data_IF_130130967977
#
_entry.id   IF_130130967977
#
_cell.length_a   1.000
_cell.length_b   1.000
_cell.length_c   1.000
_cell.angle_alpha   90.00
_cell.angle_beta   90.00
_cell.angle_gamma   90.00
#
_symmetry.space_group_name_H-M   'P 1'
#
loop_
_entity.id
_entity.type
_entity.pdbx_description
1 polymer ?
#
# COMPACT_ATOMS: atom_id res chain seq x y z
N UNK A 1 -59.49 -27.88 -19.52
CA UNK A 1 -58.66 -26.15 -19.03
C UNK A 1 -58.04 -26.78 -18.28
N UNK A 2 -56.88 -26.14 -19.00
CA UNK A 2 -55.45 -26.13 -18.34
C UNK A 2 -55.01 -24.62 -18.05
N UNK A 3 -53.73 -23.91 -17.29
CA UNK A 3 -52.82 -24.22 -17.10
C UNK A 3 -52.46 -23.51 -15.51
N UNK A 4 -51.70 -23.75 -14.78
CA UNK A 4 -50.17 -23.66 -15.14
C UNK A 4 -49.06 -23.67 -13.89
N UNK A 5 -48.51 -25.07 -13.83
CA UNK A 5 -47.16 -25.14 -13.04
C UNK A 5 -46.06 -23.69 -12.84
N UNK A 6 -46.32 -22.99 -11.97
CA UNK A 6 -44.71 -21.95 -11.91
C UNK A 6 -44.00 -22.49 -11.02
N UNK A 7 -43.23 -23.41 -11.37
CA UNK A 7 -41.91 -23.41 -10.75
C UNK A 7 -40.98 -22.25 -10.72
N UNK A 8 -40.37 -21.87 -9.85
CA UNK A 8 -40.30 -20.07 -9.92
C UNK A 8 -38.77 -20.19 -9.25
N UNK A 9 -37.60 -20.39 -9.07
CA UNK A 9 -36.71 -20.18 -9.01
C UNK A 9 -35.87 -20.00 -7.47
N UNK A 10 -35.35 -20.85 -6.62
CA UNK A 10 -34.53 -20.76 -5.89
C UNK A 10 -33.18 -19.56 -6.26
N UNK A 11 -33.42 -17.95 -6.07
CA UNK A 11 -32.48 -17.33 -6.04
C UNK A 11 -31.26 -17.46 -5.12
N UNK A 12 -30.44 -18.36 -5.57
CA UNK A 12 -29.16 -18.32 -4.93
C UNK A 12 -28.48 -17.05 -5.20
N UNK A 13 -28.41 -15.95 -4.14
CA UNK A 13 -27.64 -15.41 -4.27
C UNK A 13 -26.15 -15.32 -4.49
N UNK A 14 -25.61 -15.47 -5.52
CA UNK A 14 -24.40 -15.54 -6.02
C UNK A 14 -23.84 -14.10 -5.72
N UNK A 15 -22.93 -14.63 -4.53
CA UNK A 15 -22.30 -13.39 -4.24
C UNK A 15 -21.01 -12.90 -5.02
N UNK A 16 -20.81 -12.37 -6.12
CA UNK A 16 -19.31 -12.24 -6.88
C UNK A 16 -18.94 -11.24 -6.10
N UNK A 17 -17.30 -12.20 -5.99
CA UNK A 17 -16.81 -10.79 -5.75
C UNK A 17 -16.07 -10.02 -6.45
N UNK A 18 -16.66 -8.83 -6.91
CA UNK A 18 -16.58 -7.70 -7.99
C UNK A 18 -15.79 -6.80 -7.56
N UNK A 19 -13.76 -7.14 -7.30
CA UNK A 19 -12.55 -6.81 -6.57
C UNK A 19 -12.49 -6.29 -7.92
N UNK A 20 -12.86 -5.59 -8.83
CA UNK A 20 -12.00 -5.05 -9.73
C UNK A 20 -12.84 -3.75 -10.81
N UNK A 21 -13.40 -3.30 -10.12
CA UNK A 21 -14.18 -1.93 -11.10
C UNK A 21 -14.57 -0.82 -9.94
N UNK A 22 -13.44 -0.36 -9.84
CA UNK A 22 -13.91 1.42 -9.04
C UNK A 22 -12.89 2.21 -9.71
N UNK A 23 -12.36 2.16 -10.85
CA UNK A 23 -11.43 3.03 -11.80
C UNK A 23 -12.15 4.28 -12.61
N UNK A 24 -13.23 3.81 -12.99
CA UNK A 24 -13.51 4.95 -14.59
C UNK A 24 -15.00 5.97 -14.19
N UNK A 25 -15.18 5.59 -12.64
CA UNK A 25 -16.37 6.78 -12.35
C UNK A 25 -16.22 8.01 -11.80
N UNK A 26 -15.04 7.97 -11.31
CA UNK A 26 -14.61 9.30 -10.77
C UNK A 26 -14.14 10.39 -11.76
N UNK A 27 -13.85 10.25 -13.22
CA UNK A 27 -13.63 11.29 -14.07
C UNK A 27 -14.72 12.58 -14.43
N UNK A 28 -15.49 11.93 -13.94
CA UNK A 28 -16.96 12.91 -14.32
C UNK A 28 -17.65 14.10 -13.09
N UNK A 29 -17.20 14.17 -12.76
CA UNK A 29 -17.40 15.20 -11.54
C UNK A 29 -16.35 16.33 -11.08
N UNK A 30 -15.25 16.54 -11.88
CA UNK A 30 -14.04 17.35 -11.84
C UNK A 30 -13.95 18.77 -12.50
N UNK A 31 -14.85 19.32 -11.90
CA UNK A 31 -14.64 21.12 -12.13
C UNK A 31 -13.39 21.39 -10.90
N UNK A 32 -12.62 21.60 -11.23
CA UNK A 32 -11.39 22.33 -10.37
C UNK A 32 -10.90 21.49 -9.99
N UNK A 33 -9.98 20.39 -10.20
CA UNK A 33 -8.78 19.48 -9.93
C UNK A 33 -7.64 20.89 -9.63
N UNK A 34 -7.65 20.99 -8.42
CA UNK A 34 -6.18 21.84 -8.09
C UNK A 34 -5.15 20.92 -8.37
N UNK A 35 -4.08 21.37 -9.39
CA UNK A 35 -3.07 20.59 -9.46
C UNK A 35 -1.98 19.89 -8.82
N UNK A 36 -2.30 20.47 -7.39
CA UNK A 36 -1.86 19.99 -6.06
C UNK A 36 -2.73 19.94 -5.21
N UNK A 37 -3.98 19.57 -5.54
CA UNK A 37 -4.79 19.17 -4.47
C UNK A 37 -4.44 18.09 -4.24
N UNK A 38 -5.24 17.45 -3.22
CA UNK A 38 -5.20 16.33 -2.22
C UNK A 38 -5.06 14.82 -3.10
N UNK A 39 -6.32 14.38 -3.91
CA UNK A 39 -6.45 13.60 -4.99
C UNK A 39 -5.57 13.59 -6.15
N UNK A 40 -4.87 14.39 -6.75
CA UNK A 40 -3.36 14.52 -7.30
C UNK A 40 -2.26 14.04 -7.28
N UNK A 41 -1.94 14.44 -5.70
CA UNK A 41 -1.10 14.46 -4.79
C UNK A 41 -0.87 12.59 -4.95
N UNK A 42 -2.31 11.94 -4.47
CA UNK A 42 -2.18 10.91 -4.00
C UNK A 42 -2.50 9.81 -5.45
N UNK A 43 -2.51 10.24 -6.15
CA UNK A 43 -2.89 9.57 -7.56
C UNK A 43 -1.20 9.82 -8.80
N UNK A 44 -0.21 10.59 -8.00
CA UNK A 44 1.05 10.79 -7.51
C UNK A 44 1.52 9.29 -7.13
N UNK A 45 1.55 8.83 -6.20
CA UNK A 45 2.12 8.29 -4.95
C UNK A 45 1.03 6.28 -5.41
N UNK A 46 0.54 6.72 -6.23
CA UNK A 46 -0.21 5.06 -6.40
C UNK A 46 0.63 3.87 -6.67
N UNK A 47 1.49 3.98 -7.57
CA UNK A 47 2.59 3.13 -8.30
C UNK A 47 3.65 2.88 -7.46
N UNK A 48 4.41 4.08 -6.84
CA UNK A 48 5.23 3.38 -5.74
C UNK A 48 4.85 3.25 -4.78
N UNK A 49 3.58 3.34 -3.97
CA UNK A 49 3.14 2.84 -2.82
C UNK A 49 3.01 1.23 -2.92
N UNK A 50 1.92 1.04 -4.28
CA UNK A 50 1.89 -0.26 -4.25
C UNK A 50 3.06 -1.04 -4.49
N UNK A 51 3.72 -0.28 -4.80
CA UNK A 51 5.51 -1.56 -5.38
C UNK A 51 6.10 -1.29 -4.35
N UNK A 52 6.02 -0.06 -3.25
CA UNK A 52 6.66 -0.12 -1.93
C UNK A 52 5.93 -1.59 -0.92
N UNK A 53 4.82 -1.63 -0.86
CA UNK A 53 3.93 -2.83 -0.23
C UNK A 53 4.15 -3.98 -1.16
N UNK A 54 4.62 -4.22 -2.00
CA UNK A 54 5.02 -5.61 -2.91
C UNK A 54 6.41 -6.18 -2.47
N UNK A 55 7.37 -5.22 -2.53
CA UNK A 55 8.67 -5.16 -2.49
C UNK A 55 9.01 -5.77 -0.91
N UNK A 56 8.13 -4.49 0.14
CA UNK A 56 8.19 -4.97 1.57
C UNK A 56 7.97 -6.69 1.62
N UNK A 57 6.89 -7.11 0.95
CA UNK A 57 6.72 -8.29 1.53
C UNK A 57 7.30 -9.26 0.84
N UNK A 58 7.81 -9.19 -0.46
CA UNK A 58 8.87 -9.99 -1.05
C UNK A 58 10.40 -10.21 -0.24
N UNK A 59 10.67 -8.63 0.10
CA UNK A 59 11.71 -8.53 1.47
C UNK A 59 11.65 -9.65 2.32
N UNK A 60 10.59 -9.48 2.80
CA UNK A 60 10.35 -10.29 4.36
C UNK A 60 10.28 -11.62 4.00
N UNK A 61 9.85 -12.33 2.84
CA UNK A 61 9.97 -13.69 2.37
C UNK A 61 11.07 -13.78 2.13
N UNK A 62 11.97 -13.11 1.50
CA UNK A 62 13.26 -13.51 1.27
C UNK A 62 14.10 -13.55 2.60
N UNK A 63 14.35 -12.42 3.30
CA UNK A 63 15.24 -12.32 4.69
C UNK A 63 15.91 -13.22 5.05
N UNK A 64 15.23 -14.86 5.35
CA UNK A 64 15.69 -16.33 5.99
C UNK A 64 16.57 -16.39 4.96
N UNK A 65 16.85 -16.59 3.92
CA UNK A 65 17.57 -17.20 3.03
C UNK A 65 18.38 -16.02 2.29
N UNK A 66 18.43 -14.84 2.40
CA UNK A 66 19.66 -13.85 1.50
C UNK A 66 19.01 -12.39 2.32
N UNK A 67 19.44 -12.18 3.72
CA UNK A 67 19.36 -11.01 4.75
C UNK A 67 19.85 -9.67 3.62
N UNK A 68 21.10 -10.09 2.87
CA UNK A 68 21.37 -8.79 2.47
C UNK A 68 20.82 -8.11 1.50
N UNK A 69 20.28 -9.65 0.33
CA UNK A 69 19.13 -9.21 -0.37
C UNK A 69 17.98 -8.27 -0.47
N UNK A 70 17.90 -8.74 1.19
CA UNK A 70 16.36 -8.06 1.59
C UNK A 70 16.68 -6.33 1.91
N UNK A 71 17.49 -6.60 2.56
CA UNK A 71 17.61 -5.30 3.08
C UNK A 71 17.94 -4.53 2.01
N UNK A 72 19.11 -4.65 0.72
CA UNK A 72 18.96 -4.01 -0.32
C UNK A 72 17.55 -3.63 -1.17
N UNK A 73 16.56 -4.65 -1.08
CA UNK A 73 15.61 -4.14 -1.53
C UNK A 73 15.02 -3.18 -0.91
N UNK A 74 14.57 -3.52 0.16
CA UNK A 74 13.75 -2.51 1.41
C UNK A 74 14.64 -1.14 0.75
N UNK A 75 16.24 -0.31 1.02
CA UNK A 75 16.44 0.00 0.91
C UNK A 75 16.16 0.82 -0.52
N UNK A 76 16.13 0.09 -2.03
CA UNK A 76 15.74 0.72 -3.38
C UNK A 76 14.29 1.08 -3.02
N UNK A 77 13.57 0.69 -2.90
CA UNK A 77 12.04 0.77 -2.31
C UNK A 77 11.99 1.99 -1.60
N UNK A 78 12.63 2.61 -0.86
CA UNK A 78 12.77 3.30 0.24
C UNK A 78 13.12 4.44 -0.61
N UNK A 79 14.00 4.26 -1.32
CA UNK A 79 14.51 5.46 -2.28
C UNK A 79 13.90 6.22 -3.26
N UNK A 80 13.21 5.44 -3.93
CA UNK A 80 12.30 5.19 -4.86
C UNK A 80 10.90 5.69 -4.38
N UNK A 81 10.61 5.51 -3.33
CA UNK A 81 9.63 5.68 -2.88
C UNK A 81 9.50 7.26 -2.41
N UNK A 82 10.53 8.11 -1.66
CA UNK A 82 11.01 8.61 -0.93
C UNK A 82 10.99 9.81 -2.86
N UNK A 83 11.89 9.61 -3.41
CA UNK A 83 12.01 10.71 -4.73
C UNK A 83 10.48 10.50 -5.59
N UNK A 84 9.74 9.96 -4.88
CA UNK A 84 7.84 10.26 -5.21
C UNK A 84 7.56 11.02 -4.57
N UNK A 85 7.72 10.97 -3.18
CA UNK A 85 6.94 12.00 -2.19
C UNK A 85 7.95 13.51 -2.16
N UNK A 86 8.82 13.37 -2.68
CA UNK A 86 9.88 14.93 -2.96
C UNK A 86 9.06 15.48 -4.16
N UNK A 87 8.00 14.90 -4.83
CA UNK A 87 7.15 15.39 -5.91
C UNK A 87 6.28 15.96 -5.49
N UNK A 88 5.68 15.69 -4.91
CA UNK A 88 4.75 15.73 -4.64
C UNK A 88 4.56 17.38 -3.66
N UNK A 89 3.38 17.83 -4.36
CA UNK A 89 3.11 19.25 -3.57
C UNK A 89 2.00 19.36 -2.58
N UNK A 90 1.09 18.58 -1.83
CA UNK A 90 0.20 18.84 -0.82
C UNK A 90 0.70 18.28 0.31
N UNK A 91 1.13 18.89 1.32
CA UNK A 91 1.88 19.07 2.45
C UNK A 91 1.38 17.72 3.01
N UNK A 92 -0.07 17.61 3.20
CA UNK A 92 -0.64 16.68 3.87
C UNK A 92 -0.73 15.22 3.56
N UNK A 93 -0.26 15.17 2.10
CA UNK A 93 -0.30 13.96 1.13
C UNK A 93 1.36 13.35 1.65
N UNK A 94 2.17 14.46 1.19
CA UNK A 94 3.85 14.67 1.45
C UNK A 94 4.13 13.67 3.03
N UNK A 95 3.52 14.32 3.87
CA UNK A 95 4.07 13.84 5.69
C UNK A 95 3.70 12.46 5.63
N UNK A 96 2.21 12.78 5.16
CA UNK A 96 1.08 11.20 5.33
C UNK A 96 2.12 10.21 4.50
N UNK A 97 2.51 10.47 3.44
CA UNK A 97 3.58 9.77 2.51
C UNK A 97 5.04 9.23 3.54
N UNK A 98 5.49 10.49 3.75
CA UNK A 98 7.17 10.92 4.07
C UNK A 98 7.16 8.96 5.62
N UNK A 99 6.00 9.35 6.18
CA UNK A 99 5.95 8.56 7.27
C UNK A 99 6.05 7.16 6.78
N UNK A 100 5.83 6.79 5.85
CA UNK A 100 6.02 5.23 5.31
C UNK A 100 7.22 5.32 4.94
N UNK A 101 7.95 6.35 4.21
CA UNK A 101 9.55 6.26 4.15
C UNK A 101 10.34 5.78 5.13
N UNK A 102 9.54 6.86 6.37
CA UNK A 102 10.23 6.78 7.77
C UNK A 102 10.04 4.76 7.92
N UNK A 103 8.93 4.62 7.93
CA UNK A 103 8.82 3.47 8.55
C UNK A 103 9.69 2.44 7.83
N UNK A 104 10.08 2.25 6.04
CA UNK A 104 10.51 1.49 5.60
C UNK A 104 12.21 1.38 6.15
N UNK A 105 12.71 2.54 6.39
CA UNK A 105 13.99 3.28 7.32
C UNK A 105 14.74 2.16 8.15
N UNK A 106 13.09 2.05 9.34
CA UNK A 106 12.89 1.79 9.95
C UNK A 106 13.09 -0.06 10.18
N UNK A 107 12.43 -0.73 8.74
CA UNK A 107 12.37 -1.90 8.74
C UNK A 107 13.98 -2.58 8.20
N UNK A 108 14.21 -1.17 7.58
CA UNK A 108 15.94 -1.55 7.03
C UNK A 108 17.02 -1.57 7.42
N UNK A 109 16.78 -0.83 8.86
CA UNK A 109 17.20 -1.19 10.04
C UNK A 109 17.40 -1.58 10.62
N UNK A 110 16.28 -2.74 10.72
CA UNK A 110 15.83 -4.23 11.74
C UNK A 110 16.80 -5.53 10.89
N UNK A 111 16.67 -5.13 9.50
CA UNK A 111 17.00 -5.74 8.68
C UNK A 111 18.70 -6.23 8.59
N UNK A 112 19.31 -4.99 8.90
CA UNK A 112 20.77 -4.63 8.64
C UNK A 112 21.11 -5.21 9.85
N UNK A 113 20.73 -4.42 10.81
CA UNK A 113 20.95 -5.94 12.71
C UNK A 113 20.78 -6.87 12.06
N UNK A 114 20.36 -7.73 11.48
CA UNK A 114 19.77 -9.09 11.51
C UNK A 114 21.30 -9.44 10.75
N UNK A 115 21.13 -9.01 9.97
CA UNK A 115 22.30 -8.83 8.75
C UNK A 115 23.88 -9.23 9.60
N UNK A 116 23.72 -8.23 10.38
CA UNK A 116 25.39 -7.86 11.13
C UNK A 116 24.81 -9.63 12.39
N UNK A 117 24.19 -9.74 12.95
CA UNK A 117 24.03 -10.90 14.22
C UNK A 117 23.00 -11.65 13.66
N UNK A 118 23.59 -12.47 12.54
CA UNK A 118 22.60 -13.68 12.37
C UNK A 118 22.56 -14.80 13.08
N UNK A 119 23.16 -14.98 14.25
CA UNK A 119 22.77 -15.26 15.65
C UNK A 119 21.67 -14.90 16.76
N UNK A 120 21.29 -13.43 16.21
CA UNK A 120 20.13 -13.17 17.26
C UNK A 120 19.06 -13.26 16.55
N UNK A 121 17.99 -14.08 17.39
CA UNK A 121 16.87 -14.75 16.95
C UNK A 121 15.35 -14.00 17.50
N UNK A 122 15.93 -12.22 18.07
CA UNK A 122 14.95 -11.41 17.93
C UNK A 122 14.44 -10.39 17.06
N UNK A 123 13.13 -11.17 16.64
CA UNK A 123 12.20 -10.72 15.63
C UNK A 123 11.55 -9.42 15.58
N UNK A 124 11.62 -9.33 17.21
CA UNK A 124 10.69 -8.39 17.79
C UNK A 124 10.53 -7.15 16.63
N UNK A 125 11.94 -6.47 16.81
CA UNK A 125 12.26 -5.24 16.24
C UNK A 125 11.61 -5.35 14.10
N UNK A 126 11.80 -6.53 13.56
CA UNK A 126 11.77 -6.82 12.43
C UNK A 126 9.87 -6.54 12.30
N UNK A 127 9.51 -7.26 13.12
CA UNK A 127 7.85 -7.57 13.32
C UNK A 127 7.49 -6.05 13.61
N UNK A 128 7.89 -5.11 14.43
CA UNK A 128 7.21 -4.04 14.55
C UNK A 128 7.82 -3.18 13.70
N UNK A 129 8.82 -2.83 12.94
CA UNK A 129 8.60 -2.16 12.04
C UNK A 129 8.07 -2.66 10.54
N UNK A 130 7.44 -4.10 10.27
CA UNK A 130 6.99 -4.52 9.30
C UNK A 130 5.41 -3.99 9.70
N UNK A 131 4.96 -4.14 11.13
CA UNK A 131 3.67 -3.45 11.09
C UNK A 131 3.48 -1.77 11.47
N UNK A 132 4.74 -1.26 11.47
CA UNK A 132 4.94 0.39 11.24
C UNK A 132 4.24 0.80 9.69
N UNK A 133 5.31 -0.26 8.49
CA UNK A 133 5.35 0.00 7.46
C UNK A 133 3.55 -0.05 7.28
N UNK A 134 2.69 -1.30 7.28
CA UNK A 134 1.51 -1.73 7.15
C UNK A 134 0.48 -0.81 7.59
N UNK A 135 0.72 0.21 8.47
CA UNK A 135 -0.17 0.95 9.50
C UNK A 135 -0.10 2.43 8.70
N UNK A 136 1.44 2.70 8.56
CA UNK A 136 1.66 3.83 7.83
C UNK A 136 1.60 4.21 6.39
N UNK A 137 1.24 2.96 5.65
CA UNK A 137 0.60 2.36 4.43
C UNK A 137 -0.77 2.44 4.43
N UNK A 138 -1.93 2.24 5.00
CA UNK A 138 -2.45 2.20 5.59
C UNK A 138 -3.70 3.93 5.39
N UNK A 139 -3.01 4.50 6.48
CA UNK A 139 -3.09 5.93 7.10
C UNK A 139 -3.08 6.56 5.75
N UNK A 140 -1.93 6.24 4.72
CA UNK A 140 -2.03 7.04 3.42
C UNK A 140 -2.97 6.63 2.81
N UNK A 141 -3.33 5.46 2.40
CA UNK A 141 -4.00 5.11 1.67
C UNK A 141 -5.49 5.55 2.52
N UNK A 142 -5.93 5.71 3.62
CA UNK A 142 -7.25 6.29 4.39
C UNK A 142 -7.43 7.42 4.15
N UNK A 143 -6.02 8.11 3.99
CA UNK A 143 -5.91 9.79 3.37
C UNK A 143 -6.44 10.57 2.35
N UNK A 144 -6.02 9.33 1.51
CA UNK A 144 -6.14 9.16 -0.02
C UNK A 144 -8.10 8.85 -0.82
N UNK A 145 -8.14 8.12 0.32
CA UNK A 145 -9.94 7.60 -0.20
C UNK A 145 -10.32 8.30 0.72
N UNK A 146 -10.29 8.96 1.78
CA UNK A 146 -11.36 10.10 1.97
C UNK A 146 -11.20 11.89 1.49
N UNK A 147 -9.79 12.08 0.09
CA UNK A 147 -10.46 13.06 -0.32
C UNK A 147 -10.79 12.98 -1.54
N UNK A 148 -11.62 11.46 -1.85
CA UNK A 148 -12.76 11.39 -2.84
C UNK A 148 -13.98 11.33 -2.86
N UNK A 149 -14.41 11.69 -1.59
CA UNK A 149 -16.01 11.90 -1.11
C UNK A 149 -16.13 13.33 -0.72
#
# INVERSE_FOLDING_TARGET
MAPTRRTALRRTTTALLAIGALSTALLAGCSAIDPNGKPQACLSLKDPAQKAVTDVSDALQGITSDPQAAADQVRATKDDLQKAVDKVKNDDVKASAQKVVDALGDLETAIDARVANPADLDTSALTDAGSAVQTTAKDLVDLCASSLN
#
